data_IF_936837736765
#
_entry.id   IF_936837736765
#
_cell.length_a   1.000
_cell.length_b   1.000
_cell.length_c   1.000
_cell.angle_alpha   90.00
_cell.angle_beta   90.00
_cell.angle_gamma   90.00
#
_symmetry.space_group_name_H-M   'P 1'
#
loop_
_entity.id
_entity.type
_entity.pdbx_description
1 polymer ?
#
# COMPACT_ATOMS: atom_id res chain seq x y z
N UNK A 1 25.71 -21.22 0.63
CA UNK A 1 25.50 -19.78 0.94
C UNK A 1 24.37 -19.42 0.80
N UNK A 2 23.70 -19.08 1.28
CA UNK A 2 22.08 -18.51 0.89
C UNK A 2 22.15 -17.27 1.46
N UNK A 3 22.31 -16.01 0.46
CA UNK A 3 22.03 -14.97 0.55
C UNK A 3 20.20 -15.02 0.77
N UNK A 4 20.36 -15.12 1.96
CA UNK A 4 18.89 -13.88 2.26
C UNK A 4 18.79 -12.63 1.70
N UNK A 5 18.10 -12.53 0.80
CA UNK A 5 17.78 -11.49 0.47
C UNK A 5 17.25 -10.67 1.29
N UNK A 6 18.16 -9.88 2.07
CA UNK A 6 17.31 -8.86 2.93
C UNK A 6 16.62 -7.48 2.25
N UNK A 7 15.51 -8.26 2.06
CA UNK A 7 14.40 -7.24 1.92
C UNK A 7 14.39 -6.84 3.19
N UNK A 8 14.64 -5.08 2.59
CA UNK A 8 14.58 -3.92 3.68
C UNK A 8 13.38 -4.01 4.43
N UNK A 9 13.48 -4.03 5.58
CA UNK A 9 12.30 -4.29 6.59
C UNK A 9 11.51 -2.89 6.06
N UNK A 10 10.93 -3.15 5.01
CA UNK A 10 9.40 -2.37 4.34
C UNK A 10 8.28 -2.19 5.40
N UNK A 11 7.95 -1.43 6.01
CA UNK A 11 6.83 -1.38 6.85
C UNK A 11 5.66 -1.18 5.75
N UNK A 12 4.45 -1.79 6.19
CA UNK A 12 3.11 -1.67 5.40
C UNK A 12 2.68 -0.24 5.34
N UNK A 13 2.90 0.93 6.08
CA UNK A 13 2.97 2.10 5.86
C UNK A 13 3.91 2.54 4.85
N UNK A 14 5.00 2.72 4.79
CA UNK A 14 5.53 2.83 3.48
C UNK A 14 5.36 2.76 1.93
N UNK A 15 4.88 1.42 2.39
CA UNK A 15 4.14 0.42 1.00
C UNK A 15 2.91 1.10 0.79
N UNK A 16 1.84 1.37 1.48
CA UNK A 16 0.53 2.38 1.23
C UNK A 16 0.65 3.29 0.62
N UNK A 17 1.82 4.10 1.35
CA UNK A 17 2.04 5.84 0.63
C UNK A 17 2.51 5.77 -0.33
N UNK A 18 3.74 4.34 -1.10
CA UNK A 18 3.78 4.13 -2.76
C UNK A 18 2.84 3.73 -3.18
N UNK A 19 1.77 3.04 -2.70
CA UNK A 19 0.35 2.74 -3.38
C UNK A 19 0.02 4.11 -4.14
N UNK A 20 -0.49 5.12 -3.04
CA UNK A 20 -1.17 6.14 -3.26
C UNK A 20 0.17 7.48 -4.01
N UNK A 21 1.48 7.63 -4.24
CA UNK A 21 2.36 7.81 -5.27
C UNK A 21 2.29 7.11 -6.51
N UNK A 22 2.03 6.22 -6.66
CA UNK A 22 1.68 5.46 -7.89
C UNK A 22 0.34 5.68 -8.61
N UNK A 23 -0.66 5.84 -7.41
CA UNK A 23 -2.07 5.86 -7.99
C UNK A 23 -2.05 7.69 -8.30
N UNK A 24 -1.07 8.50 -7.75
CA UNK A 24 -1.17 9.92 -8.23
C UNK A 24 -0.14 10.01 -9.63
N UNK A 25 -0.20 9.12 -10.02
CA UNK A 25 0.95 9.00 -11.47
C UNK A 25 -0.14 9.25 -12.39
N UNK A 26 -1.34 8.37 -12.31
CA UNK A 26 -2.40 7.66 -12.96
C UNK A 26 -2.95 9.36 -13.40
N UNK A 27 -3.63 10.10 -12.10
CA UNK A 27 -4.04 11.65 -12.13
C UNK A 27 -3.74 12.66 -12.85
N UNK A 28 -1.96 12.35 -12.28
CA UNK A 28 -1.39 13.54 -13.33
C UNK A 28 -1.18 13.03 -14.55
N UNK A 29 -0.53 12.04 -15.61
CA UNK A 29 -0.59 11.73 -16.53
C UNK A 29 -2.03 12.05 -17.13
N UNK A 30 -3.22 11.86 -16.82
CA UNK A 30 -4.68 12.19 -17.42
C UNK A 30 -4.47 13.53 -17.25
N UNK A 31 -3.89 14.37 -16.46
CA UNK A 31 -3.75 15.91 -16.19
C UNK A 31 -3.54 16.28 -17.10
N UNK A 32 -1.97 16.28 -17.23
CA UNK A 32 -0.97 16.61 -18.49
C UNK A 32 -1.48 16.75 -19.74
N UNK A 33 -2.32 15.34 -19.98
CA UNK A 33 -2.45 15.28 -21.22
C UNK A 33 -3.87 16.25 -21.84
N UNK A 34 -5.08 15.95 -20.61
CA UNK A 34 -5.96 17.06 -20.67
C UNK A 34 -5.87 18.25 -20.83
N UNK A 35 -4.73 19.21 -19.88
CA UNK A 35 -4.17 20.28 -19.99
C UNK A 35 -3.75 20.81 -20.93
N UNK A 36 -2.84 19.88 -21.51
CA UNK A 36 -2.15 20.44 -23.07
C UNK A 36 -3.24 20.37 -24.00
N UNK A 37 -4.41 19.27 -24.04
CA UNK A 37 -5.18 19.69 -25.33
C UNK A 37 -5.98 20.85 -24.99
N UNK A 38 -6.60 21.87 -23.87
CA UNK A 38 -6.92 22.83 -23.55
C UNK A 38 -5.81 23.98 -24.10
N UNK A 39 -4.59 23.69 -23.65
CA UNK A 39 -3.52 24.93 -24.07
C UNK A 39 -3.43 24.62 -25.44
N UNK A 40 -3.67 24.19 -26.53
CA UNK A 40 -3.21 23.77 -27.70
C UNK A 40 -4.88 24.64 -28.23
N UNK A 41 -5.78 24.59 -26.94
CA UNK A 41 -6.98 25.55 -27.87
C UNK A 41 -6.81 26.85 -27.27
N UNK A 42 -5.51 27.54 -26.91
CA UNK A 42 -5.36 29.01 -26.61
C UNK A 42 -5.50 29.09 -25.48
N UNK A 43 -5.78 28.21 -23.99
CA UNK A 43 -6.05 28.16 -22.73
C UNK A 43 -4.41 28.54 -22.47
N UNK A 44 -3.75 29.36 -22.15
CA UNK A 44 -2.50 29.64 -21.36
C UNK A 44 -2.39 28.93 -19.94
N UNK A 45 -3.40 29.52 -18.90
CA UNK A 45 -2.75 29.26 -17.78
C UNK A 45 -3.53 27.28 -17.89
N UNK A 46 -3.81 26.71 -18.35
CA UNK A 46 -3.71 25.28 -18.91
C UNK A 46 -3.02 24.62 -18.93
N UNK A 47 -1.82 25.89 -19.96
CA UNK A 47 -0.09 25.35 -20.28
C UNK A 47 0.35 25.20 -18.79
N UNK A 48 0.58 25.78 -18.13
CA UNK A 48 1.10 26.10 -16.59
C UNK A 48 0.58 24.97 -16.06
N UNK A 49 -0.61 24.64 -15.60
CA UNK A 49 -1.21 23.70 -14.88
C UNK A 49 -0.34 22.11 -15.61
N UNK A 50 0.08 22.25 -17.05
CA UNK A 50 0.19 21.10 -17.79
C UNK A 50 1.60 20.72 -17.23
N UNK A 51 2.24 21.81 -17.42
CA UNK A 51 3.75 22.08 -16.29
C UNK A 51 3.92 21.56 -15.04
N UNK A 52 3.43 21.82 -14.45
CA UNK A 52 3.30 21.78 -12.91
C UNK A 52 2.98 20.37 -12.44
N UNK A 53 1.80 19.65 -13.09
CA UNK A 53 1.36 18.26 -12.87
C UNK A 53 2.84 17.33 -13.36
N UNK A 54 3.19 17.69 -15.10
CA UNK A 54 4.37 17.28 -15.49
C UNK A 54 5.82 16.82 -14.78
N UNK A 55 5.74 18.22 -13.93
CA UNK A 55 6.83 18.25 -12.94
C UNK A 55 6.78 17.28 -11.63
N UNK A 56 5.80 17.56 -11.23
CA UNK A 56 5.04 16.67 -10.10
C UNK A 56 5.20 14.97 -10.50
N UNK A 57 4.70 14.57 -11.52
CA UNK A 57 4.91 13.28 -12.51
C UNK A 57 6.26 12.68 -12.30
N UNK A 58 7.12 13.96 -12.60
CA UNK A 58 8.54 13.59 -13.02
C UNK A 58 9.04 13.49 -11.98
N UNK A 59 8.65 13.71 -11.00
CA UNK A 59 9.53 14.07 -9.64
C UNK A 59 9.32 12.61 -9.39
N UNK A 60 7.74 12.13 -8.52
CA UNK A 60 6.97 11.56 -8.44
C UNK A 60 7.54 9.90 -8.81
N UNK A 61 7.49 9.77 -10.37
CA UNK A 61 7.86 8.80 -10.92
C UNK A 61 9.55 8.35 -10.61
N UNK A 62 10.34 9.24 -10.28
CA UNK A 62 11.87 9.11 -9.84
C UNK A 62 12.04 8.49 -8.21
N UNK A 63 11.27 9.35 -7.70
CA UNK A 63 11.22 8.51 -6.27
C UNK A 63 10.65 7.19 -6.19
N UNK A 64 9.69 6.76 -7.08
CA UNK A 64 9.33 5.35 -7.22
C UNK A 64 10.32 4.39 -7.60
N UNK A 65 11.50 5.39 -8.46
CA UNK A 65 12.31 4.29 -9.05
C UNK A 65 13.56 4.11 -8.42
N UNK A 66 14.12 5.23 -8.23
CA UNK A 66 15.59 5.71 -7.66
C UNK A 66 15.13 5.33 -6.14
N UNK A 67 14.34 5.43 -5.56
CA UNK A 67 14.29 6.22 -3.93
C UNK A 67 14.24 7.77 -3.40
N UNK A 68 14.43 7.64 -2.42
CA UNK A 68 15.46 8.72 -1.37
C UNK A 68 14.80 8.48 -0.67
N UNK A 69 15.62 9.40 0.67
CA UNK A 69 15.72 9.04 2.12
C UNK A 69 14.55 8.32 3.34
N UNK A 70 13.21 8.65 2.28
CA UNK A 70 12.08 7.76 2.44
C UNK A 70 11.75 7.05 2.02
N UNK A 71 11.95 6.77 1.26
CA UNK A 71 11.34 6.19 0.06
C UNK A 71 12.41 4.79 -0.67
N UNK A 72 12.51 3.32 -0.52
CA UNK A 72 13.65 2.77 -0.75
C UNK A 72 13.96 2.46 -2.24
N UNK A 73 12.66 3.04 -2.94
CA UNK A 73 12.97 2.92 -4.42
C UNK A 73 12.27 1.58 -4.77
N UNK A 74 12.61 0.94 -6.13
CA UNK A 74 12.21 -0.63 -6.09
C UNK A 74 12.97 -1.39 -5.46
N UNK A 75 11.91 -1.66 -4.54
CA UNK A 75 12.61 -2.60 -3.65
C UNK A 75 12.49 -4.14 -3.83
N UNK A 76 10.83 -4.51 -4.56
CA UNK A 76 10.71 -6.04 -4.97
C UNK A 76 11.54 -6.61 -6.49
N UNK A 77 11.63 -7.81 -5.81
CA UNK A 77 12.41 -8.10 -7.45
C UNK A 77 10.91 -7.90 -8.55
N UNK A 78 9.86 -8.20 -7.88
CA UNK A 78 8.19 -8.10 -8.66
C UNK A 78 8.24 -6.62 -9.40
N UNK A 79 8.45 -5.88 -9.02
CA UNK A 79 8.36 -4.43 -9.04
C UNK A 79 9.72 -4.04 -10.11
N UNK A 80 11.08 -4.90 -9.97
CA UNK A 80 11.97 -4.85 -10.65
C UNK A 80 12.18 -4.82 -11.99
N UNK A 81 11.42 -6.51 -11.86
CA UNK A 81 10.61 -7.23 -13.31
C UNK A 81 9.72 -6.32 -14.20
N UNK A 82 9.25 -5.58 -13.64
CA UNK A 82 8.19 -4.48 -14.17
C UNK A 82 8.98 -3.44 -14.33
N UNK A 83 9.72 -2.53 -13.70
CA UNK A 83 10.32 -1.36 -14.14
C UNK A 83 11.63 -1.96 -15.03
N UNK A 84 12.27 -2.60 -15.01
CA UNK A 84 13.60 -2.87 -15.66
C UNK A 84 13.65 -3.77 -16.76
N UNK A 85 12.49 -5.32 -16.38
CA UNK A 85 12.27 -6.07 -16.74
C UNK A 85 11.28 -5.99 -18.26
N UNK A 86 11.01 -7.00 -18.55
CA UNK A 86 10.21 -6.95 -20.51
C UNK A 86 9.38 -5.81 -20.68
N UNK A 87 8.31 -5.20 -19.63
CA UNK A 87 7.41 -4.40 -19.80
C UNK A 87 8.25 -2.95 -19.86
N UNK A 88 9.49 -2.94 -19.35
CA UNK A 88 10.49 -1.52 -19.66
C UNK A 88 9.55 -0.31 -19.20
N UNK A 89 9.20 -0.22 -17.73
CA UNK A 89 8.20 0.53 -17.20
C UNK A 89 8.77 2.07 -17.19
N UNK A 90 9.92 2.21 -16.47
CA UNK A 90 10.92 3.18 -16.09
C UNK A 90 11.16 3.85 -17.59
N UNK A 91 11.25 3.23 -18.35
CA UNK A 91 11.64 3.44 -20.03
C UNK A 91 10.60 4.04 -20.60
N UNK A 92 9.23 3.70 -20.83
CA UNK A 92 8.25 3.96 -21.46
C UNK A 92 7.42 5.35 -20.26
N UNK A 93 7.83 5.34 -19.04
CA UNK A 93 6.95 6.50 -18.24
C UNK A 93 8.09 7.85 -18.70
N UNK A 94 9.49 7.43 -18.67
CA UNK A 94 10.34 8.72 -18.98
C UNK A 94 10.37 8.82 -20.55
N UNK A 95 10.14 8.24 -21.22
CA UNK A 95 9.82 8.78 -22.73
C UNK A 95 8.46 9.70 -22.68
N UNK A 96 7.09 9.30 -22.14
CA UNK A 96 6.30 9.92 -22.07
C UNK A 96 6.46 11.17 -21.39
N UNK A 97 7.54 11.44 -20.44
CA UNK A 97 7.50 12.63 -20.01
C UNK A 97 8.30 13.19 -21.29
N UNK A 98 9.17 12.80 -21.86
CA UNK A 98 9.40 13.58 -22.61
C UNK A 98 8.45 14.26 -23.82
N UNK A 99 7.64 13.30 -24.07
CA UNK A 99 6.62 13.81 -25.62
C UNK A 99 6.13 14.97 -24.45
N UNK A 100 5.68 14.92 -23.12
CA UNK A 100 4.69 15.83 -22.68
C UNK A 100 5.52 16.88 -22.32
N UNK A 101 6.61 16.98 -22.63
CA UNK A 101 7.77 18.32 -22.45
C UNK A 101 7.81 18.85 -23.28
N UNK A 102 7.58 18.24 -24.29
CA UNK A 102 8.25 18.71 -25.78
C UNK A 102 6.61 19.52 -26.16
N UNK A 103 5.44 18.75 -26.38
CA UNK A 103 4.02 18.93 -26.42
C UNK A 103 4.33 20.46 -25.97
N UNK A 104 4.73 20.47 -24.30
CA UNK A 104 4.46 22.12 -23.68
C UNK A 104 5.25 22.72 -24.28
N UNK A 105 6.47 22.86 -24.27
CA UNK A 105 7.46 23.79 -25.38
C UNK A 105 6.67 24.01 -26.49
N UNK A 106 6.46 23.06 -27.27
CA UNK A 106 5.61 23.74 -28.41
C UNK A 106 4.52 24.71 -28.48
N UNK A 107 3.73 24.56 -27.40
CA UNK A 107 2.67 25.03 -26.45
C UNK A 107 2.99 26.28 -26.63
N UNK A 108 3.80 26.25 -25.91
CA UNK A 108 4.47 27.70 -25.63
C UNK A 108 5.00 28.71 -26.58
N UNK A 109 5.77 28.26 -27.69
CA UNK A 109 5.94 28.66 -28.55
C UNK A 109 5.03 29.21 -29.39
N UNK A 110 3.97 28.49 -29.71
CA UNK A 110 2.72 28.59 -30.32
C UNK A 110 2.17 30.02 -29.83
N UNK A 111 2.03 30.14 -28.53
CA UNK A 111 0.82 31.04 -27.41
C UNK A 111 1.82 32.47 -27.77
N UNK A 112 3.29 32.33 -27.52
CA UNK A 112 4.11 33.81 -27.63
C UNK A 112 3.75 34.03 -29.61
N UNK A 113 3.73 33.13 -30.20
CA UNK A 113 3.97 33.53 -31.90
C UNK A 113 2.38 34.01 -32.40
N UNK A 114 1.27 33.81 -31.63
CA UNK A 114 0.68 33.81 -31.68
C UNK A 114 0.00 33.35 -33.09
N UNK A 115 0.58 32.13 -33.60
CA UNK A 115 0.64 31.09 -35.18
C UNK A 115 -0.02 29.97 -34.73
N UNK A 116 -1.20 29.53 -35.74
CA UNK A 116 -1.44 28.00 -35.66
C UNK A 116 -0.55 27.08 -35.76
N UNK A 117 0.25 26.54 -35.13
CA UNK A 117 1.64 26.27 -35.29
C UNK A 117 0.73 24.37 -35.26
N UNK A 118 1.10 23.77 -36.95
CA UNK A 118 0.75 22.09 -37.02
C UNK A 118 1.59 20.88 -36.46
N UNK A 119 3.04 21.55 -36.20
CA UNK A 119 3.81 20.57 -35.49
C UNK A 119 3.33 20.92 -33.88
N UNK A 120 2.45 21.75 -33.21
CA UNK A 120 1.75 21.90 -31.55
C UNK A 120 1.13 20.87 -32.00
N UNK A 121 -0.05 20.83 -33.01
CA UNK A 121 -1.20 19.80 -32.96
C UNK A 121 -0.65 18.22 -33.14
N UNK A 122 0.47 18.29 -33.98
CA UNK A 122 1.00 16.74 -33.85
C UNK A 122 1.53 16.60 -32.63
N UNK A 123 2.28 17.24 -32.40
CA UNK A 123 2.74 16.91 -30.58
C UNK A 123 1.80 16.56 -29.89
N UNK A 124 0.75 17.31 -29.76
CA UNK A 124 -0.14 16.78 -28.56
C UNK A 124 -0.93 15.67 -28.95
N UNK A 125 -1.12 14.97 -30.23
CA UNK A 125 -2.27 13.91 -30.72
C UNK A 125 -1.01 12.80 -30.37
N UNK A 126 0.43 12.91 -30.69
CA UNK A 126 1.10 12.01 -30.54
C UNK A 126 1.21 11.81 -28.76
N UNK A 127 1.39 12.92 -27.87
CA UNK A 127 1.24 12.64 -26.47
C UNK A 127 -0.27 12.00 -25.90
N UNK A 128 -1.34 12.49 -26.71
CA UNK A 128 -2.52 11.67 -26.45
C UNK A 128 -2.72 10.11 -26.69
N UNK A 129 -1.96 9.74 -28.42
CA UNK A 129 -1.98 8.19 -28.43
C UNK A 129 -1.03 7.88 -27.44
N UNK A 130 -0.01 8.12 -26.96
CA UNK A 130 0.57 7.82 -25.70
C UNK A 130 0.10 7.60 -24.52
N UNK A 131 -1.10 8.25 -24.20
CA UNK A 131 -1.74 8.27 -23.10
C UNK A 131 -2.41 6.97 -22.77
N UNK A 132 -3.09 6.55 -23.45
CA UNK A 132 -4.31 5.12 -22.82
C UNK A 132 -3.06 4.08 -22.70
N UNK A 133 -1.53 3.67 -23.19
CA UNK A 133 -0.74 2.48 -22.87
C UNK A 133 0.50 2.81 -21.78
N UNK A 134 0.09 4.09 -21.48
CA UNK A 134 0.57 4.51 -19.70
C UNK A 134 -0.44 4.19 -19.85
N UNK A 135 -1.60 4.72 -19.58
CA UNK A 135 -2.57 4.59 -18.47
C UNK A 135 -2.79 2.78 -18.01
N UNK A 136 -2.75 1.86 -19.15
CA UNK A 136 -2.63 0.48 -18.47
C UNK A 136 -1.33 -0.05 -17.60
N UNK A 137 -0.25 0.65 -18.11
CA UNK A 137 0.99 0.64 -17.32
C UNK A 137 1.11 1.16 -15.65
N UNK A 138 0.66 1.93 -15.48
CA UNK A 138 0.43 2.88 -14.55
C UNK A 138 -0.22 2.31 -13.65
N UNK A 139 -1.45 1.24 -13.95
CA UNK A 139 -2.34 0.47 -13.26
C UNK A 139 -1.86 -0.82 -13.12
N UNK A 140 -1.06 -1.37 -13.96
CA UNK A 140 -0.47 -2.50 -13.50
C UNK A 140 0.33 -2.15 -12.41
N UNK A 141 1.16 -1.24 -12.49
CA UNK A 141 2.05 -0.99 -11.18
C UNK A 141 1.36 -0.36 -9.98
N UNK A 142 0.58 -0.19 -9.99
CA UNK A 142 -0.57 0.52 -8.56
C UNK A 142 -0.94 -0.98 -8.30
N UNK A 143 -1.28 -2.00 -9.30
CA UNK A 143 -1.55 -3.43 -8.87
C UNK A 143 -0.45 -4.35 -8.39
N UNK A 144 0.77 -4.21 -8.75
CA UNK A 144 1.94 -4.95 -8.28
C UNK A 144 2.42 -3.90 -6.77
N UNK A 145 2.10 -2.50 -6.51
CA UNK A 145 2.70 -2.29 -5.21
C UNK A 145 1.21 -2.96 -4.18
N UNK A 146 -0.27 -2.70 -4.79
CA UNK A 146 -0.81 -3.52 -3.62
C UNK A 146 -0.23 -5.08 -3.53
N UNK A 147 0.06 -6.00 -3.98
CA UNK A 147 0.01 -7.18 -4.05
C UNK A 147 1.48 -7.22 -3.04
N UNK A 148 2.46 -6.82 -3.26
CA UNK A 148 3.72 -6.28 -2.52
C UNK A 148 3.33 -6.26 -1.07
N UNK A 149 2.04 -5.14 -0.74
CA UNK A 149 1.69 -4.50 0.61
C UNK A 149 0.91 -5.97 1.22
N UNK A 150 0.11 -6.56 0.68
CA UNK A 150 -0.57 -8.05 0.86
C UNK A 150 0.91 -8.84 1.51
N UNK A 151 1.39 -9.23 0.32
CA UNK A 151 2.92 -10.02 0.83
C UNK A 151 3.29 -9.56 2.27
N UNK A 152 3.94 -8.17 2.34
CA UNK A 152 4.28 -7.64 3.38
C UNK A 152 3.69 -7.63 4.79
N UNK A 153 2.08 -7.67 4.82
CA UNK A 153 1.05 -7.36 6.14
C UNK A 153 1.07 -9.31 6.01
N UNK A 154 1.27 -10.42 5.33
CA UNK A 154 0.76 -11.55 5.70
C UNK A 154 2.14 -12.37 5.83
N UNK A 155 3.32 -11.77 5.07
CA UNK A 155 4.65 -12.14 6.34
C UNK A 155 4.54 -11.77 7.76
N UNK A 156 4.17 -10.45 8.08
CA UNK A 156 4.51 -9.50 9.35
C UNK A 156 3.21 -10.49 10.77
N UNK A 157 1.94 -10.68 10.33
CA UNK A 157 1.16 -11.94 10.48
C UNK A 157 1.72 -12.98 10.87
N UNK A 158 2.30 -14.00 9.88
CA UNK A 158 3.22 -14.76 9.92
C UNK A 158 4.34 -15.08 11.26
N UNK A 159 5.15 -13.57 11.06
CA UNK A 159 5.87 -13.19 12.29
C UNK A 159 5.39 -13.20 14.18
N UNK A 160 4.32 -12.59 13.75
CA UNK A 160 3.36 -12.22 14.62
C UNK A 160 3.09 -13.55 15.45
N UNK A 161 2.69 -14.19 14.49
CA UNK A 161 1.81 -16.04 14.76
C UNK A 161 2.73 -17.08 15.53
N UNK A 162 4.19 -17.04 15.07
CA UNK A 162 5.24 -17.63 15.52
C UNK A 162 5.72 -17.10 16.82
N UNK A 163 5.62 -15.80 17.55
CA UNK A 163 6.03 -15.43 18.47
C UNK A 163 5.31 -15.78 19.06
N UNK A 164 4.38 -15.29 19.12
CA UNK A 164 2.78 -15.78 19.80
C UNK A 164 2.96 -17.74 19.98
N UNK A 165 3.04 -18.36 19.38
CA UNK A 165 3.76 -19.98 19.90
C UNK A 165 4.85 -20.41 20.53
N UNK A 166 5.89 -19.47 20.13
CA UNK A 166 6.98 -19.66 21.42
C UNK A 166 6.43 -18.90 22.52
N UNK A 167 5.78 -18.16 22.84
CA UNK A 167 5.52 -17.34 24.13
C UNK A 167 4.48 -18.56 24.90
N UNK A 168 3.54 -18.98 23.83
CA UNK A 168 2.88 -19.98 24.73
C UNK A 168 3.65 -21.20 25.28
N UNK A 169 5.02 -21.84 24.49
CA UNK A 169 5.70 -22.95 24.76
C UNK A 169 6.45 -22.39 25.68
N UNK A 170 7.09 -21.25 25.89
CA UNK A 170 8.31 -20.64 27.35
C UNK A 170 6.73 -20.81 28.49
N UNK A 171 5.49 -20.00 28.13
CA UNK A 171 4.94 -20.17 29.34
C UNK A 171 4.64 -22.13 29.96
N UNK A 172 4.52 -22.80 29.26
CA UNK A 172 4.42 -24.01 29.46
C UNK A 172 5.24 -24.43 29.98
N UNK A 173 6.63 -24.38 29.88
CA UNK A 173 7.97 -25.11 30.43
C UNK A 173 7.76 -23.99 31.46
N UNK A 174 7.33 -23.05 31.76
CA UNK A 174 8.04 -21.99 33.17
C UNK A 174 6.97 -22.66 33.95
N UNK A 175 5.73 -22.63 33.94
CA UNK A 175 4.38 -23.42 34.38
C UNK A 175 4.46 -24.86 34.75
N UNK A 176 5.24 -25.79 34.40
CA UNK A 176 6.09 -26.89 34.69
C UNK A 176 6.79 -26.59 35.75
N UNK A 177 7.73 -25.59 35.81
CA UNK A 177 9.08 -25.55 36.81
C UNK A 177 8.74 -24.68 38.02
N UNK A 178 7.43 -24.06 37.44
CA UNK A 178 6.56 -23.38 38.86
C UNK A 178 6.22 -24.25 39.68
N UNK A 179 5.44 -25.31 39.03
CA UNK A 179 4.58 -26.47 39.77
C UNK A 179 5.96 -27.82 40.30
N UNK A 180 7.01 -28.02 40.01
CA UNK A 180 7.54 -28.22 40.17
C UNK A 180 8.46 -27.76 41.81
N UNK A 181 8.75 -26.49 41.37
CA UNK A 181 9.33 -25.75 42.66
C UNK A 181 8.45 -25.81 43.51
N UNK A 182 6.90 -25.78 43.43
CA UNK A 182 5.70 -25.90 44.46
C UNK A 182 5.81 -26.93 45.13
N UNK A 183 6.44 -28.26 44.20
CA UNK A 183 6.05 -29.36 45.06
C UNK A 183 7.05 -29.76 45.96
N UNK A 184 8.60 -29.74 45.49
CA UNK A 184 9.68 -29.14 46.23
C UNK A 184 9.81 -28.24 47.31
N UNK A 185 9.17 -26.96 47.33
CA UNK A 185 8.75 -26.14 48.90
C UNK A 185 8.46 -26.81 50.09
N UNK A 186 6.96 -27.80 49.41
CA UNK A 186 6.44 -28.28 49.89
C UNK A 186 6.75 -29.57 50.70
N UNK A 187 7.24 -29.95 49.98
CA UNK A 187 8.27 -31.35 50.14
C UNK A 187 9.39 -31.08 51.56
N UNK A 188 9.87 -29.39 51.42
CA UNK A 188 10.80 -29.48 52.29
C UNK A 188 10.14 -28.74 53.58
N UNK A 189 9.15 -29.05 53.65
CA UNK A 189 8.35 -28.98 55.37
C UNK A 189 8.66 -27.31 55.33
N UNK A 190 9.12 -26.88 56.82
CA UNK A 190 9.54 -26.05 57.30
C UNK A 190 10.23 -24.93 56.42
N UNK A 191 11.43 -25.51 56.17
CA UNK A 191 12.82 -24.83 55.63
C UNK A 191 11.82 -24.24 54.12
N UNK A 192 10.65 -24.90 53.59
CA UNK A 192 10.37 -24.47 52.52
C UNK A 192 9.28 -23.25 52.32
N UNK A 193 9.14 -22.35 53.20
CA UNK A 193 7.86 -21.59 53.32
C UNK A 193 8.68 -20.29 52.40
N UNK A 194 9.93 -19.91 52.67
CA UNK A 194 9.97 -18.66 52.00
C UNK A 194 9.91 -18.86 50.44
N UNK A 195 10.53 -20.44 50.09
CA UNK A 195 10.59 -20.76 48.67
C UNK A 195 8.97 -20.92 48.31
N UNK A 196 7.91 -21.21 48.95
CA UNK A 196 6.63 -20.98 48.68
C UNK A 196 5.98 -20.42 48.54
N UNK A 197 6.23 -18.95 49.01
CA UNK A 197 5.62 -17.77 48.40
C UNK A 197 6.08 -17.40 46.95
N UNK A 198 7.61 -17.08 47.19
CA UNK A 198 8.27 -17.44 45.60
C UNK A 198 7.24 -17.42 44.46
N UNK A 199 7.25 -19.17 44.82
CA UNK A 199 6.92 -19.98 43.95
C UNK A 199 5.44 -19.99 43.47
N UNK A 200 4.67 -19.43 44.64
CA UNK A 200 2.89 -18.83 44.14
C UNK A 200 2.68 -17.58 43.21
N UNK A 201 4.08 -16.67 43.63
CA UNK A 201 3.99 -15.24 43.00
C UNK A 201 4.69 -15.71 41.56
N UNK A 202 5.23 -16.31 41.43
CA UNK A 202 5.91 -16.75 39.62
C UNK A 202 4.75 -17.65 38.96
N UNK A 203 4.33 -18.76 39.54
CA UNK A 203 3.14 -19.70 39.07
C UNK A 203 1.88 -17.92 38.78
N UNK A 204 1.60 -17.13 39.61
CA UNK A 204 0.41 -16.14 39.15
C UNK A 204 0.77 -15.43 38.02
N UNK A 205 1.96 -14.93 38.04
CA UNK A 205 2.92 -14.12 36.68
C UNK A 205 2.83 -15.25 35.45
N UNK A 206 3.23 -16.62 35.45
CA UNK A 206 3.33 -17.17 34.37
C UNK A 206 1.00 -16.95 34.18
N UNK A 207 0.39 -17.42 34.96
CA UNK A 207 -0.86 -17.58 34.64
C UNK A 207 -1.16 -16.41 34.21
N UNK A 208 -1.11 -15.13 34.01
CA UNK A 208 -1.34 -13.83 33.59
C UNK A 208 -0.69 -13.69 31.87
N UNK A 209 0.48 -14.57 31.77
CA UNK A 209 1.14 -14.02 31.07
C UNK A 209 0.48 -15.13 29.31
N UNK A 210 0.21 -16.15 30.31
CA UNK A 210 -0.79 -16.91 29.49
C UNK A 210 -2.11 -16.75 28.73
N UNK A 211 -2.88 -15.71 29.82
CA UNK A 211 -3.93 -15.07 29.44
C UNK A 211 -3.75 -14.08 28.36
N UNK A 212 -2.29 -13.49 28.80
CA UNK A 212 -2.45 -12.28 27.59
C UNK A 212 -2.25 -12.33 26.07
N UNK A 213 -1.36 -14.03 26.40
CA UNK A 213 -0.98 -14.64 25.02
C UNK A 213 -2.45 -15.25 24.08
N UNK A 214 -2.96 -15.81 25.43
CA UNK A 214 -4.10 -16.36 24.51
C UNK A 214 -5.12 -15.02 24.13
N UNK A 215 -5.19 -13.87 24.44
CA UNK A 215 -6.09 -12.90 24.64
C UNK A 215 -5.48 -12.19 22.92
N UNK A 216 -4.24 -12.22 22.91
CA UNK A 216 -3.60 -11.87 20.98
C UNK A 216 -4.02 -12.94 20.11
N UNK A 217 -4.31 -14.27 20.51
CA UNK A 217 -4.45 -15.23 19.65
C UNK A 217 -6.50 -15.41 19.53
N UNK A 218 -7.07 -15.03 20.68
CA UNK A 218 -8.51 -15.40 20.85
C UNK A 218 -9.13 -14.05 19.84
N UNK A 219 -8.37 -13.38 19.07
CA UNK A 219 -9.89 -12.39 18.11
C UNK A 219 -9.40 -12.48 17.12
N UNK A 220 -9.38 -13.60 16.41
CA UNK A 220 -10.04 -14.21 15.01
C UNK A 220 -11.34 -13.02 15.11
N UNK A 221 -11.05 -11.75 13.74
CA UNK A 221 -12.31 -10.37 13.39
C UNK A 221 -13.50 -11.47 13.19
N UNK A 222 -14.32 -11.03 14.23
CA UNK A 222 -15.68 -11.06 14.07
C UNK A 222 -16.16 -9.89 13.20
N UNK A 223 -16.17 -9.64 11.87
CA UNK A 223 -16.24 -9.53 10.44
C UNK A 223 -17.71 -9.90 10.57
N UNK A 224 -18.47 -9.27 11.05
CA UNK A 224 -20.14 -9.90 11.17
C UNK A 224 -20.49 -9.23 10.19
N UNK A 225 -20.09 -10.42 8.54
CA UNK A 225 -20.65 -10.45 7.00
C UNK A 225 -22.32 -11.26 7.42
N UNK A 226 -23.48 -10.71 8.06
CA UNK A 226 -24.47 -10.81 8.02
C UNK A 226 -25.05 -11.05 6.56
N UNK A 227 -25.51 -11.75 6.13
CA UNK A 227 -26.62 -11.28 4.82
C UNK A 227 -27.60 -10.95 5.43
N UNK A 228 -27.98 -9.67 4.96
CA UNK A 228 -29.68 -9.06 4.76
C UNK A 228 -30.15 -10.19 3.63
N UNK A 229 -30.76 -11.45 3.72
CA UNK A 229 -31.53 -11.38 2.93
C UNK A 229 -32.91 -11.26 3.18
N UNK A 230 -33.47 -9.76 2.56
CA UNK A 230 -34.76 -9.53 2.49
C UNK A 230 -35.53 -9.72 0.96
N UNK A 231 -35.93 -10.41 0.83
CA UNK A 231 -37.18 -11.31 -0.62
C UNK A 231 -37.84 -11.14 0.11
N UNK A 232 -39.42 -10.36 0.10
CA UNK A 232 -40.77 -9.97 0.89
C UNK A 232 -41.44 -9.26 -0.30
N UNK A 233 -41.85 -9.66 -1.23
CA UNK A 233 -42.70 -9.66 -1.99
C UNK A 233 -43.78 -8.09 -2.20
N UNK A 234 -44.06 -7.92 -3.34
CA UNK A 234 -45.41 -7.13 -3.65
C UNK A 234 -46.59 -7.47 -3.01
N UNK A 235 -47.17 -6.01 -3.73
CA UNK A 235 -48.63 -5.35 -3.31
C UNK A 235 -49.71 -4.87 -2.61
N UNK A 236 -49.68 -3.63 -2.33
CA UNK A 236 -51.14 -3.27 -2.60
C UNK A 236 -51.14 -1.84 -3.21
N UNK A 237 -51.99 -1.85 -4.43
CA UNK A 237 -52.47 -0.73 -5.17
C UNK A 237 -53.90 0.31 -3.69
N UNK A 238 -54.06 1.40 -4.35
CA UNK A 238 -55.21 2.02 -4.23
C UNK A 238 -55.40 3.36 -2.70
N UNK A 239 -55.63 4.36 -3.81
CA UNK A 239 -56.52 5.60 -3.18
C UNK A 239 -55.65 6.41 -2.75
N UNK A 240 -55.95 8.03 -3.17
CA UNK A 240 -56.59 8.68 -4.28
C UNK A 240 -56.43 9.83 -4.38
N UNK A 241 -56.37 11.04 -5.09
CA UNK A 241 -56.96 12.03 -5.44
C UNK A 241 -56.66 13.66 -4.75
N UNK A 242 -56.53 14.69 -5.26
CA UNK A 242 -56.91 16.12 -5.22
C UNK A 242 -55.24 16.96 -4.84
N UNK A 243 -54.70 18.27 -5.68
CA UNK A 243 -56.33 18.75 -6.66
C UNK A 243 -55.44 19.86 -6.37
N UNK A 244 -54.95 20.74 -7.78
CA UNK A 244 -54.59 22.22 -7.93
C UNK A 244 -53.54 22.10 -9.07
#
# INVERSE_FOLDING_TARGET
>A
MNMRETIPDISAEIVGELINLAGRQRMLSQRVVLHALLGLRGDAAALVVARDCLDTFAASHARLVEGDDHFPGVFSTALRELYFGARKADERIRAFTKLAAHACACLERSIEASTADSVCEAAVTELTTAATPLLELLQALTQAYQDELRSVEAAAAKRQAGIVDELASISLRANIVALNARVAAARAGQFGREFAVITAELAHVIGEMDRLVQGVVGKPETRNSAPERHSGFRNQRMHARLAG
#
